data_IF_184822935636
#
_entry.id   IF_184822935636
#
_cell.length_a   1.000
_cell.length_b   1.000
_cell.length_c   1.000
_cell.angle_alpha   90.00
_cell.angle_beta   90.00
_cell.angle_gamma   90.00
#
_symmetry.space_group_name_H-M   'P 1'
#
loop_
_entity.id
_entity.type
_entity.pdbx_description
1 polymer ?
#
# COMPACT_ATOMS: atom_id res chain seq x y z
N UNK A 1 -22.69 0.69 -35.15
CA UNK A 1 -21.53 0.20 -36.23
C UNK A 1 -20.24 1.44 -35.27
N UNK A 2 -19.42 0.37 -34.23
CA UNK A 2 -18.68 1.70 -33.35
C UNK A 2 -17.54 2.17 -34.49
N UNK A 3 -17.42 3.66 -34.53
CA UNK A 3 -16.51 4.56 -35.17
C UNK A 3 -15.19 4.01 -34.53
N UNK A 4 -14.77 3.88 -33.60
CA UNK A 4 -13.58 3.86 -33.26
C UNK A 4 -12.54 2.25 -32.86
N UNK A 5 -13.74 0.92 -33.58
CA UNK A 5 -12.78 -0.39 -33.76
C UNK A 5 -11.52 -0.41 -34.39
N UNK A 6 -11.00 0.88 -35.70
CA UNK A 6 -9.98 0.59 -36.37
C UNK A 6 -8.94 1.15 -35.89
N UNK A 7 -8.82 2.28 -34.94
CA UNK A 7 -7.40 3.20 -34.22
C UNK A 7 -6.72 2.32 -33.35
N UNK A 8 -5.52 1.61 -33.61
CA UNK A 8 -4.33 1.69 -32.81
C UNK A 8 -4.22 3.07 -32.42
N UNK A 9 -4.52 3.47 -31.25
CA UNK A 9 -4.03 4.58 -30.46
C UNK A 9 -2.60 4.90 -30.04
N UNK A 10 -1.64 5.04 -30.75
CA UNK A 10 -0.52 5.45 -30.27
C UNK A 10 -0.84 6.21 -29.26
N UNK A 11 -0.43 5.51 -27.96
CA UNK A 11 -0.65 6.33 -26.32
C UNK A 11 -0.19 7.96 -26.84
N UNK A 12 0.42 8.19 -26.80
CA UNK A 12 1.89 9.51 -26.70
C UNK A 12 0.56 10.44 -27.81
N UNK A 13 0.33 10.00 -28.87
CA UNK A 13 -0.32 10.78 -29.79
C UNK A 13 -1.67 11.47 -29.14
N UNK A 14 -2.43 10.02 -27.83
CA UNK A 14 -3.32 10.71 -27.99
C UNK A 14 -3.38 11.03 -26.16
N UNK A 15 -2.29 11.53 -25.60
CA UNK A 15 -2.12 11.67 -24.45
C UNK A 15 -1.59 13.19 -25.00
N UNK A 16 -0.82 13.71 -26.04
CA UNK A 16 -0.46 14.78 -26.47
C UNK A 16 -2.39 16.04 -27.05
N UNK A 17 -2.89 14.62 -27.42
CA UNK A 17 -3.89 14.99 -27.89
C UNK A 17 -5.06 15.61 -26.98
N UNK A 18 -4.98 15.06 -25.71
CA UNK A 18 -6.28 15.49 -24.59
C UNK A 18 -5.64 16.78 -23.57
N UNK A 19 -3.99 17.04 -23.83
CA UNK A 19 -3.22 18.19 -23.74
C UNK A 19 -3.91 19.19 -24.08
N UNK A 20 -3.97 19.43 -25.59
CA UNK A 20 -4.92 20.55 -26.54
C UNK A 20 -6.27 20.53 -26.92
N UNK A 21 -6.79 19.53 -26.35
CA UNK A 21 -8.08 19.17 -26.28
C UNK A 21 -9.34 19.68 -25.16
N UNK A 22 -8.15 19.48 -23.92
CA UNK A 22 -9.03 20.19 -23.09
C UNK A 22 -7.91 20.22 -21.83
N UNK A 23 -7.66 21.28 -21.21
CA UNK A 23 -6.46 21.77 -20.92
C UNK A 23 -6.84 22.12 -19.33
N UNK A 24 -8.09 22.30 -18.98
CA UNK A 24 -8.36 22.13 -17.57
C UNK A 24 -8.43 21.16 -16.86
N UNK A 25 -9.04 20.02 -17.80
CA UNK A 25 -9.41 18.40 -17.06
C UNK A 25 -8.27 18.29 -16.82
N UNK A 26 -6.84 18.38 -17.89
CA UNK A 26 -5.96 17.49 -17.93
C UNK A 26 -4.94 18.14 -16.73
N UNK A 27 -4.93 19.84 -16.25
CA UNK A 27 -4.90 19.72 -15.30
C UNK A 27 -5.13 19.24 -13.75
N UNK A 28 -6.62 19.58 -13.74
CA UNK A 28 -7.06 18.81 -12.94
C UNK A 28 -6.40 17.16 -12.42
N UNK A 29 -6.45 16.72 -13.26
CA UNK A 29 -6.00 15.33 -13.62
C UNK A 29 -4.56 14.82 -13.17
N UNK A 30 -3.59 16.12 -13.20
CA UNK A 30 -2.53 17.05 -12.87
C UNK A 30 -2.26 16.69 -11.20
N UNK A 31 -3.25 17.61 -10.95
CA UNK A 31 -3.72 17.75 -9.56
C UNK A 31 -4.08 17.09 -8.22
N UNK A 32 -4.88 15.58 -9.49
CA UNK A 32 -4.91 14.55 -8.68
C UNK A 32 -3.65 13.38 -8.71
N UNK A 33 -2.98 13.52 -9.48
CA UNK A 33 -1.72 12.69 -9.23
C UNK A 33 -0.77 13.42 -8.83
N UNK A 34 -0.68 14.70 -8.52
CA UNK A 34 0.84 15.27 -7.58
C UNK A 34 0.18 15.16 -5.71
N UNK A 35 -1.26 15.26 -5.96
CA UNK A 35 -1.71 15.25 -4.49
C UNK A 35 -1.32 13.57 -4.02
N UNK A 36 -1.99 12.44 -5.38
CA UNK A 36 -1.48 11.21 -5.02
C UNK A 36 -0.16 11.00 -4.60
N UNK A 37 1.22 11.44 -5.15
CA UNK A 37 2.27 11.32 -5.27
C UNK A 37 2.76 12.17 -3.86
N UNK A 38 2.20 13.27 -3.44
CA UNK A 38 2.28 13.64 -2.37
C UNK A 38 2.00 12.71 -0.96
N UNK A 39 0.79 12.27 -0.97
CA UNK A 39 0.41 11.29 -0.12
C UNK A 39 0.82 10.32 0.06
N UNK A 40 1.59 9.34 -0.63
CA UNK A 40 2.27 8.36 -0.84
C UNK A 40 4.00 8.56 -0.50
N UNK A 41 4.34 9.64 -0.62
CA UNK A 41 5.29 9.85 0.00
C UNK A 41 5.41 10.30 1.37
N UNK A 42 4.39 10.66 2.05
CA UNK A 42 4.10 11.24 3.37
C UNK A 42 4.00 10.02 3.94
N UNK A 43 2.99 8.92 3.42
CA UNK A 43 2.89 7.43 3.74
C UNK A 43 4.19 6.80 4.29
N UNK A 44 4.35 6.47 3.01
CA UNK A 44 5.93 5.46 2.60
C UNK A 44 6.74 6.34 3.40
N UNK A 45 7.67 7.55 4.13
CA UNK A 45 8.27 8.45 4.79
C UNK A 45 8.08 8.03 6.79
N UNK A 46 6.65 7.33 6.55
CA UNK A 46 6.28 7.97 8.07
C UNK A 46 6.21 5.98 8.15
N UNK A 47 7.06 5.75 9.44
CA UNK A 47 6.86 4.78 10.20
C UNK A 47 5.78 3.86 10.49
N UNK A 48 5.36 2.48 10.16
CA UNK A 48 4.32 1.89 10.58
C UNK A 48 2.70 2.35 9.82
N UNK A 49 3.60 2.89 8.77
CA UNK A 49 2.15 3.06 8.09
C UNK A 49 2.33 2.31 6.75
N UNK A 50 1.34 0.89 6.99
CA UNK A 50 1.36 -0.10 5.55
C UNK A 50 0.21 0.68 4.64
N UNK A 51 0.85 0.12 3.56
CA UNK A 51 -0.12 0.35 2.36
C UNK A 51 -1.81 -0.31 2.30
N UNK A 52 -1.28 -1.17 2.50
CA UNK A 52 -3.02 -1.33 3.27
C UNK A 52 -4.03 -0.53 3.90
N UNK A 53 -3.21 -0.32 5.21
CA UNK A 53 -3.78 0.53 6.39
C UNK A 53 -4.07 2.56 5.30
N UNK A 54 -3.19 3.06 4.70
CA UNK A 54 -3.33 4.30 3.80
C UNK A 54 -4.34 3.71 3.04
N UNK A 55 -4.59 2.72 1.96
CA UNK A 55 -5.58 2.75 0.69
C UNK A 55 -7.04 2.65 1.59
N UNK A 56 -7.19 2.15 2.49
CA UNK A 56 -8.39 2.38 3.52
C UNK A 56 -8.62 3.37 3.94
N UNK A 57 -7.85 4.25 4.52
CA UNK A 57 -8.23 5.57 4.78
C UNK A 57 -8.54 6.57 3.80
N UNK A 58 -7.34 6.13 2.69
CA UNK A 58 -7.96 7.11 1.46
C UNK A 58 -9.54 6.71 0.98
N UNK A 59 -9.66 5.71 0.77
CA UNK A 59 -10.96 5.23 0.40
C UNK A 59 -12.41 5.82 1.19
N UNK A 60 -12.45 5.79 2.61
CA UNK A 60 -12.90 6.01 3.63
C UNK A 60 -13.17 8.10 3.56
N UNK A 61 -12.14 8.45 3.13
CA UNK A 61 -12.46 10.06 2.73
C UNK A 61 -12.22 10.46 1.32
N UNK A 62 -12.34 8.73 0.17
CA UNK A 62 -12.97 9.33 -0.97
C UNK A 62 -14.36 10.18 -1.30
N UNK A 63 -14.98 9.56 -0.43
CA UNK A 63 -16.51 10.21 -0.70
C UNK A 63 -16.61 11.96 -0.42
N UNK A 64 -15.83 12.30 0.40
CA UNK A 64 -15.86 13.67 0.79
C UNK A 64 -14.81 14.39 -0.48
N UNK A 65 -14.22 13.86 -1.28
CA UNK A 65 -13.14 14.89 -2.15
C UNK A 65 -13.90 15.10 -3.04
N UNK A 66 -14.22 15.66 -4.08
CA UNK A 66 -14.93 16.41 -5.30
C UNK A 66 -14.55 16.48 -6.29
N UNK A 67 -14.55 15.44 -6.74
CA UNK A 67 -14.18 15.17 -8.75
C UNK A 67 -14.25 13.79 -9.53
N UNK A 68 -14.25 13.41 -10.67
CA UNK A 68 -14.43 12.27 -11.13
C UNK A 68 -13.48 10.70 -10.49
N UNK A 69 -14.48 10.05 -10.11
CA UNK A 69 -14.12 9.00 -9.31
C UNK A 69 -12.45 8.14 -9.88
N UNK A 70 -12.75 8.47 -11.13
CA UNK A 70 -11.40 7.92 -12.39
C UNK A 70 -10.22 8.57 -11.91
N UNK A 71 -10.53 10.02 -11.57
CA UNK A 71 -9.05 11.30 -10.95
C UNK A 71 -8.92 10.50 -9.59
N UNK A 72 -9.61 9.93 -8.84
CA UNK A 72 -9.34 9.74 -7.71
C UNK A 72 -8.83 8.45 -7.43
N UNK A 73 -9.53 7.48 -7.92
CA UNK A 73 -8.50 6.03 -8.66
C UNK A 73 -7.42 6.71 -9.14
N UNK A 74 -7.01 7.07 -9.99
CA UNK A 74 -5.44 7.29 -10.61
C UNK A 74 -4.61 7.83 -8.91
N UNK A 75 -4.94 9.32 -8.30
CA UNK A 75 -4.31 9.52 -7.31
C UNK A 75 -4.45 8.41 -6.08
N UNK A 76 -5.33 7.50 -6.21
CA UNK A 76 -4.92 6.43 -5.15
C UNK A 76 -3.72 4.97 -5.80
N UNK A 77 -3.78 5.25 -7.10
CA UNK A 77 -2.91 4.01 -7.69
C UNK A 77 -1.46 5.45 -7.70
N UNK A 78 -0.99 6.31 -8.20
CA UNK A 78 -0.31 7.64 -7.78
C UNK A 78 0.65 7.43 -6.03
N UNK A 79 -0.42 7.24 -5.15
CA UNK A 79 -0.60 7.37 -3.76
C UNK A 79 0.59 5.96 -3.21
N UNK A 80 -0.11 4.97 -3.93
CA UNK A 80 0.04 3.53 -3.33
C UNK A 80 1.59 3.02 -4.30
N UNK A 81 1.77 3.32 -5.28
CA UNK A 81 2.73 3.26 -5.99
C UNK A 81 3.97 3.35 -5.56
N UNK A 82 3.98 5.22 -5.12
CA UNK A 82 5.37 5.84 -4.53
C UNK A 82 5.44 5.11 -3.01
N UNK A 83 4.27 5.31 -2.13
CA UNK A 83 4.30 4.09 -0.59
C UNK A 83 5.26 3.39 -1.12
N UNK A 84 4.90 2.52 -1.55
CA UNK A 84 5.83 0.89 -1.80
C UNK A 84 7.27 1.47 -2.58
N UNK A 85 8.00 2.30 -2.78
CA UNK A 85 8.91 2.47 -3.14
C UNK A 85 9.74 3.36 -2.06
N UNK A 86 8.90 3.59 -1.33
CA UNK A 86 9.31 4.41 -0.52
C UNK A 86 9.67 3.76 1.39
N UNK A 87 8.54 3.11 1.72
CA UNK A 87 8.29 2.17 2.78
C UNK A 87 9.20 1.34 3.34
N UNK A 88 10.16 1.19 2.32
CA UNK A 88 10.99 0.26 3.23
C UNK A 88 12.43 1.08 3.66
N UNK A 89 12.53 2.24 3.23
CA UNK A 89 13.42 3.44 4.01
C UNK A 89 13.30 3.54 5.35
N UNK A 90 11.98 3.44 6.05
CA UNK A 90 11.81 3.81 7.67
C UNK A 90 12.02 2.54 7.59
N UNK A 91 12.04 1.34 7.28
CA UNK A 91 11.72 -0.33 8.19
C UNK A 91 13.33 -0.76 8.02
N UNK A 92 13.89 -0.17 6.97
CA UNK A 92 15.34 -0.50 7.33
C UNK A 92 16.20 0.25 8.18
N UNK A 93 15.93 1.44 7.79
CA UNK A 93 16.58 2.74 9.04
C UNK A 93 16.38 2.22 10.66
N UNK A 94 14.89 2.44 10.66
CA UNK A 94 14.94 2.15 11.97
C UNK A 94 14.49 0.84 12.80
N UNK A 95 14.44 -0.42 11.64
CA UNK A 95 15.30 -1.41 12.22
C UNK A 95 13.66 -2.27 12.54
N UNK A 96 12.68 -1.19 12.67
CA UNK A 96 11.19 -1.98 13.35
C UNK A 96 10.54 -2.67 12.25
N UNK A 97 10.64 -3.90 11.88
CA UNK A 97 9.91 -4.63 10.86
C UNK A 97 8.26 -4.38 11.01
N UNK A 98 7.77 -3.99 10.24
CA UNK A 98 6.31 -4.41 9.77
C UNK A 98 5.84 -5.96 9.92
N UNK A 99 5.03 -6.27 10.91
CA UNK A 99 4.66 -7.46 11.17
C UNK A 99 4.05 -8.27 9.94
N UNK A 100 3.66 -7.71 8.95
CA UNK A 100 3.42 -8.04 7.33
C UNK A 100 4.37 -8.04 6.52
N UNK A 101 5.49 -7.24 7.00
CA UNK A 101 6.56 -7.44 5.98
C UNK A 101 7.57 -8.30 6.71
N UNK A 102 7.80 -8.77 7.87
CA UNK A 102 8.66 -9.66 8.75
C UNK A 102 9.34 -10.89 7.74
N UNK A 103 8.84 -11.48 6.77
CA UNK A 103 9.04 -12.00 5.51
C UNK A 103 10.19 -11.62 4.47
N UNK A 104 9.81 -10.01 3.97
CA UNK A 104 10.48 -9.45 2.97
C UNK A 104 11.64 -8.56 3.47
N UNK A 105 11.21 -7.94 5.21
CA UNK A 105 12.16 -7.48 5.57
C UNK A 105 13.54 -7.83 6.37
N UNK A 106 13.03 -9.51 6.61
CA UNK A 106 14.32 -9.96 7.05
C UNK A 106 15.57 -10.48 6.17
N UNK A 107 15.29 -10.42 5.14
CA UNK A 107 16.68 -10.05 4.08
C UNK A 107 17.32 -9.11 4.08
N UNK A 108 16.15 -7.75 4.00
CA UNK A 108 16.75 -6.47 3.93
C UNK A 108 17.47 -5.76 4.84
N UNK A 109 17.01 -6.77 6.51
CA UNK A 109 17.68 -6.53 7.31
C UNK A 109 18.78 -7.29 7.46
N UNK A 110 19.26 -8.10 7.11
CA UNK A 110 20.30 -8.78 6.53
C UNK A 110 21.70 -8.45 6.18
N UNK A 111 20.92 -7.43 4.48
CA UNK A 111 21.51 -6.71 4.42
C UNK A 111 22.71 -5.87 4.69
N UNK A 112 21.52 -5.17 5.63
CA UNK A 112 21.86 -3.98 6.84
C UNK A 112 22.55 -4.43 7.73
N UNK A 113 22.50 -5.41 8.11
CA UNK A 113 23.51 -6.14 9.46
C UNK A 113 24.70 -5.97 8.60
N UNK A 114 25.15 -6.69 7.47
CA UNK A 114 26.38 -6.66 6.42
C UNK A 114 26.56 -5.22 6.38
N UNK A 115 26.14 -4.28 6.18
CA UNK A 115 26.93 -2.67 5.88
C UNK A 115 26.40 -2.79 4.08
N UNK A 116 25.29 -3.65 4.36
CA UNK A 116 25.09 -3.21 2.64
C UNK A 116 23.51 -2.55 2.47
N UNK A 117 23.30 -1.72 3.48
CA UNK A 117 22.04 -1.33 3.53
C UNK A 117 21.37 -0.08 1.91
N UNK A 118 22.49 0.06 1.56
CA UNK A 118 22.29 0.57 0.11
C UNK A 118 21.45 -0.09 -0.75
N UNK A 119 22.39 -1.38 -1.13
CA UNK A 119 22.28 -2.86 -1.74
C UNK A 119 20.28 -2.95 -1.43
N UNK A 120 20.23 -2.89 -0.58
CA UNK A 120 19.30 -3.40 0.02
C UNK A 120 18.06 -2.42 -0.20
N UNK A 121 17.86 -1.00 -0.25
CA UNK A 121 17.32 -0.30 -1.18
C UNK A 121 17.59 0.16 -2.17
N UNK A 122 18.43 -0.35 -3.19
CA UNK A 122 18.51 -0.88 -4.68
C UNK A 122 17.49 -2.02 -5.12
N UNK A 123 17.78 -2.80 -4.06
CA UNK A 123 16.90 -3.98 -4.87
C UNK A 123 15.62 -3.89 -4.74
N UNK A 124 15.20 -2.94 -3.81
CA UNK A 124 13.85 -2.70 -3.14
C UNK A 124 13.02 -1.89 -4.15
N UNK A 125 13.93 -1.07 -4.59
CA UNK A 125 13.63 -0.08 -5.79
C UNK A 125 13.16 -0.72 -6.92
N UNK A 126 14.23 -1.67 -7.24
CA UNK A 126 14.42 -2.61 -8.40
C UNK A 126 13.60 -3.36 -8.80
N UNK A 127 12.83 -3.94 -7.58
CA UNK A 127 11.80 -4.59 -7.50
C UNK A 127 10.36 -4.07 -7.66
N UNK A 128 10.13 -2.71 -6.61
CA UNK A 128 8.96 -2.13 -7.00
C UNK A 128 8.51 -1.82 -8.35
N UNK A 129 9.79 -1.36 -9.21
CA UNK A 129 10.27 -1.11 -10.64
C UNK A 129 9.70 -2.17 -11.64
N UNK A 130 10.02 -2.98 -11.35
CA UNK A 130 9.87 -4.74 -11.79
C UNK A 130 8.19 -4.85 -11.54
N UNK A 131 7.74 -4.96 -10.52
CA UNK A 131 6.59 -4.53 -9.74
C UNK A 131 5.40 -4.17 -10.62
N UNK A 132 5.88 -2.54 -10.58
CA UNK A 132 4.47 -1.91 -11.97
C UNK A 132 4.80 -2.40 -13.37
N UNK A 133 5.86 -2.68 -13.71
CA UNK A 133 6.07 -2.99 -14.97
C UNK A 133 5.20 -4.41 -15.31
N UNK A 134 5.38 -5.25 -14.64
CA UNK A 134 4.72 -6.48 -14.73
C UNK A 134 2.88 -6.06 -14.83
N UNK A 135 2.63 -5.50 -13.58
CA UNK A 135 1.60 -4.80 -13.02
C UNK A 135 0.59 -3.95 -14.37
N UNK A 136 1.79 -3.17 -15.32
CA UNK A 136 0.68 -2.34 -16.22
C UNK A 136 1.03 -3.52 -17.52
N UNK A 137 1.80 -4.04 -17.84
CA UNK A 137 1.68 -5.48 -18.79
C UNK A 137 0.22 -6.16 -18.32
N UNK A 138 -0.29 -6.66 -17.01
CA UNK A 138 -1.08 -7.53 -16.91
C UNK A 138 -2.16 -7.24 -16.45
N UNK A 139 -2.37 -5.62 -16.32
CA UNK A 139 -3.72 -4.81 -16.41
C UNK A 139 -4.73 -5.23 -16.81
N UNK A 140 -4.45 -4.88 -18.25
CA UNK A 140 -5.43 -5.25 -19.56
C UNK A 140 -6.00 -6.68 -19.19
N UNK A 141 -5.17 -7.80 -19.30
CA UNK A 141 -5.81 -9.20 -19.22
C UNK A 141 -6.25 -9.53 -18.06
N UNK A 142 -5.60 -9.12 -17.14
CA UNK A 142 -5.97 -9.68 -15.72
C UNK A 142 -7.80 -8.64 -15.34
N UNK A 143 -7.83 -7.49 -16.12
CA UNK A 143 -9.09 -7.01 -15.93
C UNK A 143 -10.63 -7.84 -16.47
N UNK A 144 -10.31 -8.00 -17.87
CA UNK A 144 -10.26 -8.78 -19.04
C UNK A 144 -11.15 -10.42 -18.18
N UNK A 145 -10.32 -10.98 -17.62
CA UNK A 145 -10.70 -12.21 -17.32
C UNK A 145 -11.71 -11.90 -15.93
N UNK A 146 -11.24 -11.00 -14.75
CA UNK A 146 -11.65 -10.16 -13.80
C UNK A 146 -13.28 -10.34 -13.86
N UNK A 147 -13.54 -9.34 -15.08
CA UNK A 147 -14.99 -9.04 -16.02
C UNK A 147 -15.70 -10.31 -15.79
N UNK A 148 -15.32 -11.68 -16.40
CA UNK A 148 -16.21 -12.77 -16.69
C UNK A 148 -15.45 -13.22 -15.39
N UNK A 149 -14.90 -13.73 -14.35
CA UNK A 149 -15.06 -14.67 -12.92
C UNK A 149 -15.53 -13.79 -12.06
N UNK A 150 -15.36 -12.30 -11.71
CA UNK A 150 -15.52 -11.72 -10.82
C UNK A 150 -17.20 -12.09 -10.09
N UNK A 151 -18.22 -11.71 -11.35
CA UNK A 151 -20.04 -12.26 -11.07
C UNK A 151 -19.92 -14.16 -10.25
N UNK A 152 -19.35 -14.96 -10.53
CA UNK A 152 -19.31 -16.45 -10.05
C UNK A 152 -18.62 -16.09 -8.22
N UNK A 153 -17.52 -15.26 -8.58
CA UNK A 153 -16.39 -15.56 -7.60
C UNK A 153 -17.58 -14.97 -6.07
N UNK A 154 -17.92 -13.41 -6.93
CA UNK A 154 -19.38 -12.84 -5.66
C UNK A 154 -20.24 -14.01 -5.24
N UNK A 155 -20.57 -14.64 -6.14
CA UNK A 155 -22.07 -15.48 -5.67
C UNK A 155 -21.88 -16.33 -5.01
N UNK A 156 -20.23 -16.70 -4.30
CA UNK A 156 -19.61 -17.85 -4.02
C UNK A 156 -18.78 -17.29 -3.09
N UNK A 157 -18.87 -15.71 -2.32
CA UNK A 157 -17.99 -15.38 -1.70
C UNK A 157 -17.75 -15.61 -0.32
N UNK A 158 -19.00 -16.31 0.51
CA UNK A 158 -18.66 -16.63 1.46
C UNK A 158 -18.12 -18.31 1.76
N UNK A 159 -18.01 -19.37 0.63
CA UNK A 159 -17.43 -20.09 0.37
C UNK A 159 -16.00 -19.94 0.10
N UNK A 160 -15.65 -18.71 -0.84
CA UNK A 160 -14.29 -18.46 -1.11
C UNK A 160 -13.33 -17.93 0.43
N UNK A 161 -14.17 -17.09 1.14
CA UNK A 161 -13.46 -16.50 2.25
C UNK A 161 -13.73 -17.50 3.39
N UNK A 162 -14.64 -18.52 3.81
CA UNK A 162 -14.54 -19.36 4.74
C UNK A 162 -13.41 -20.75 4.36
N UNK A 163 -13.05 -20.89 2.66
CA UNK A 163 -12.32 -21.81 2.48
C UNK A 163 -10.84 -21.17 2.71
N UNK A 164 -10.51 -20.02 2.76
CA UNK A 164 -9.40 -18.84 2.84
C UNK A 164 -9.24 -19.44 4.17
N UNK A 165 -9.70 -18.76 4.87
CA UNK A 165 -9.96 -18.68 6.44
C UNK A 165 -9.68 -20.14 7.30
N UNK A 166 -10.79 -21.10 6.35
CA UNK A 166 -10.29 -22.60 6.81
C UNK A 166 -8.54 -23.26 6.36
N UNK A 167 -8.01 -23.17 5.58
CA UNK A 167 -6.88 -23.11 5.09
C UNK A 167 -6.05 -22.64 5.76
N UNK A 168 -6.01 -21.16 6.16
CA UNK A 168 -5.14 -20.55 7.08
C UNK A 168 -4.93 -21.59 8.31
N UNK A 169 -6.14 -21.39 9.23
CA UNK A 169 -6.28 -22.25 9.79
C UNK A 169 -5.50 -23.99 10.34
N UNK A 170 -5.86 -24.20 9.49
CA UNK A 170 -5.49 -25.98 8.64
C UNK A 170 -3.72 -25.95 8.61
N UNK A 171 -3.52 -25.16 7.82
CA UNK A 171 -1.75 -24.90 7.63
C UNK A 171 -1.01 -24.52 9.12
N UNK A 172 -1.88 -24.00 10.08
CA UNK A 172 -1.18 -23.79 11.34
C UNK A 172 -0.35 -24.33 11.61
N UNK A 173 0.80 -24.51 12.64
CA UNK A 173 1.88 -25.77 12.79
C UNK A 173 1.35 -26.06 14.45
N UNK A 174 0.93 -27.68 14.63
CA UNK A 174 0.44 -27.97 16.09
C UNK A 174 -0.80 -27.47 16.23
N UNK A 175 -1.74 -27.92 17.64
CA UNK A 175 -2.55 -27.94 17.59
C UNK A 175 -3.20 -26.44 18.49
N UNK A 176 -1.93 -25.92 19.35
CA UNK A 176 -2.04 -24.47 19.42
C UNK A 176 -2.25 -23.19 18.24
N UNK A 177 -1.75 -23.63 17.65
CA UNK A 177 -1.30 -22.78 16.16
C UNK A 177 -3.04 -22.46 15.58
N UNK A 178 -3.65 -23.87 15.60
CA UNK A 178 -4.64 -24.04 15.17
C UNK A 178 -5.81 -23.58 15.41
N UNK A 179 -5.63 -23.73 16.67
CA UNK A 179 -6.66 -23.25 18.04
C UNK A 179 -6.62 -21.66 17.59
N UNK A 180 -5.34 -21.28 17.93
CA UNK A 180 -5.41 -19.67 18.34
C UNK A 180 -5.42 -18.80 16.96
N UNK A 181 -5.24 -19.67 15.64
CA UNK A 181 -5.59 -19.00 14.49
C UNK A 181 -7.23 -19.09 14.20
N UNK A 182 -8.15 -19.93 14.78
CA UNK A 182 -9.69 -19.96 14.68
C UNK A 182 -9.87 -19.12 15.51
N UNK A 183 -9.75 -19.15 16.32
CA UNK A 183 -10.15 -18.11 18.04
C UNK A 183 -9.62 -16.56 17.50
N UNK A 184 -8.77 -16.23 16.52
CA UNK A 184 -7.88 -14.61 16.57
C UNK A 184 -9.29 -14.66 14.53
N UNK A 185 -9.69 -15.91 13.98
CA UNK A 185 -10.59 -15.22 13.11
C UNK A 185 -12.07 -15.26 13.15
N UNK A 186 -12.43 -15.47 14.22
CA UNK A 186 -13.31 -15.75 15.20
C UNK A 186 -13.81 -14.48 15.90
N UNK A 187 -12.73 -14.02 16.96
CA UNK A 187 -12.38 -12.70 17.59
C UNK A 187 -13.32 -11.15 16.47
N UNK A 188 -12.05 -11.20 14.87
CA UNK A 188 -11.86 -10.52 14.06
C UNK A 188 -13.58 -10.55 13.18
N UNK A 189 -14.18 -11.88 12.98
CA UNK A 189 -15.24 -11.60 12.50
C UNK A 189 -16.43 -11.20 13.68
N UNK A 190 -16.12 -11.71 14.94
CA UNK A 190 -17.46 -10.98 16.17
C UNK A 190 -17.39 -9.53 15.70
N UNK A 191 -15.71 -8.99 15.99
CA UNK A 191 -15.46 -7.48 15.94
C UNK A 191 -16.18 -6.42 14.54
N UNK A 192 -15.72 -7.72 13.81
CA UNK A 192 -16.72 -7.13 11.93
C UNK A 192 -18.47 -6.74 12.27
N UNK A 193 -19.28 -8.17 13.00
CA UNK A 193 -20.50 -8.07 12.96
C UNK A 193 -20.92 -6.71 13.89
N UNK A 194 -19.82 -6.93 15.29
CA UNK A 194 -20.00 -5.86 15.63
C UNK A 194 -20.28 -4.44 15.48
N UNK A 195 -19.54 -3.92 14.70
CA UNK A 195 -19.33 -2.67 14.24
C UNK A 195 -19.24 -2.16 13.50
N UNK A 196 -18.96 -3.07 12.23
CA UNK A 196 -19.45 -2.59 10.57
C UNK A 196 -20.48 -1.73 10.28
N UNK A 197 -21.81 -1.76 11.10
CA UNK A 197 -22.69 -1.17 10.77
C UNK A 197 -23.04 0.02 12.05
N UNK A 198 -21.91 0.49 12.81
CA UNK A 198 -22.11 1.55 13.62
C UNK A 198 -22.02 2.83 12.75
N UNK A 199 -22.33 4.28 13.30
CA UNK A 199 -22.02 4.89 12.63
C UNK A 199 -20.36 5.70 13.16
N UNK A 200 -19.72 6.21 12.08
CA UNK A 200 -18.15 6.14 12.49
C UNK A 200 -18.14 8.07 12.23
N UNK A 201 -18.91 8.53 12.97
CA UNK A 201 -18.94 10.21 13.01
C UNK A 201 -18.26 10.55 14.16
N UNK A 202 -16.95 9.85 13.97
CA UNK A 202 -16.16 10.64 15.05
C UNK A 202 -15.32 12.01 14.58
N UNK A 203 -14.83 12.64 15.20
CA UNK A 203 -13.82 13.77 15.13
C UNK A 203 -13.35 13.79 13.55
N UNK A 204 -12.59 13.05 12.68
CA UNK A 204 -12.37 12.78 11.76
C UNK A 204 -13.31 11.69 10.67
N UNK A 205 -14.30 12.49 9.54
CA UNK A 205 -15.58 12.09 8.64
C UNK A 205 -14.86 11.07 8.30
N UNK A 206 -15.09 9.49 8.26
CA UNK A 206 -14.13 8.29 8.18
C UNK A 206 -15.24 7.98 7.19
N UNK A 207 -16.10 8.27 6.78
CA UNK A 207 -17.27 7.59 5.95
C UNK A 207 -18.02 6.19 6.63
N UNK A 208 -17.28 5.41 6.97
CA UNK A 208 -17.17 4.15 7.82
C UNK A 208 -16.66 3.55 8.29
N UNK A 209 -17.03 2.77 9.23
CA UNK A 209 -16.23 1.79 10.56
C UNK A 209 -14.86 1.04 9.98
N UNK A 210 -15.01 1.01 8.43
CA UNK A 210 -13.56 0.29 8.21
C UNK A 210 -12.35 0.93 8.47
N UNK A 211 -12.23 2.50 8.09
CA UNK A 211 -10.99 3.40 8.46
C UNK A 211 -10.64 3.75 9.82
N UNK A 212 -11.70 3.61 10.67
CA UNK A 212 -10.91 3.41 12.44
C UNK A 212 -10.87 2.08 12.61
N UNK A 213 -11.57 0.80 12.44
CA UNK A 213 -11.20 -0.58 12.97
C UNK A 213 -9.90 -0.89 12.06
N UNK A 214 -9.09 -0.79 10.91
CA UNK A 214 -8.08 -0.74 10.13
C UNK A 214 -7.13 -0.04 11.00
N UNK A 215 -7.38 1.18 11.02
CA UNK A 215 -6.02 2.22 11.92
C UNK A 215 -5.79 1.94 13.22
N UNK A 216 -6.80 1.32 13.77
CA UNK A 216 -7.17 0.74 15.14
C UNK A 216 -5.95 -0.66 15.30
N UNK A 217 -6.63 -1.97 14.58
CA UNK A 217 -5.95 -3.08 14.55
C UNK A 217 -4.49 -3.07 14.03
N UNK A 218 -4.22 -2.27 13.27
CA UNK A 218 -3.01 -1.98 12.60
C UNK A 218 -1.97 -1.17 13.26
N UNK A 219 -2.32 -0.27 13.46
CA UNK A 219 -1.33 0.97 13.84
C UNK A 219 -1.43 0.81 15.49
N UNK A 220 -2.55 0.46 16.54
CA UNK A 220 -2.34 0.50 17.64
C UNK A 220 -1.31 -0.42 18.28
N UNK A 221 -0.91 -1.98 17.85
CA UNK A 221 -0.16 -2.94 18.21
C UNK A 221 1.37 -2.12 17.69
N UNK A 222 1.67 -1.28 16.64
CA UNK A 222 2.89 -0.75 16.33
C UNK A 222 3.13 0.12 17.75
N UNK A 223 2.47 1.02 17.85
CA UNK A 223 2.67 2.17 18.59
C UNK A 223 2.81 1.72 20.21
N UNK A 224 2.08 0.25 20.98
CA UNK A 224 2.44 -0.19 22.08
C UNK A 224 3.72 -1.08 21.83
N UNK A 225 4.03 -1.90 20.60
CA UNK A 225 5.38 -2.35 20.56
C UNK A 225 6.75 -1.20 20.98
N UNK A 226 6.35 0.03 19.92
CA UNK A 226 7.31 0.90 20.27
C UNK A 226 7.55 1.27 21.29
N UNK A 227 6.62 1.03 22.24
CA UNK A 227 6.59 1.65 23.56
C UNK A 227 7.55 0.58 24.45
N UNK A 228 7.21 -0.47 24.28
CA UNK A 228 7.46 -1.66 25.21
C UNK A 228 9.24 -1.80 24.61
N UNK A 229 9.75 -1.24 22.97
CA UNK A 229 11.00 -2.09 22.67
C UNK A 229 11.83 -0.73 23.89
N UNK A 230 13.22 -1.13 23.45
CA UNK A 230 14.39 -1.38 23.98
C UNK A 230 15.03 0.52 23.41
N UNK A 231 14.14 1.05 22.63
CA UNK A 231 14.15 2.45 21.71
C UNK A 231 15.29 2.21 20.68
N UNK A 232 16.06 3.38 20.20
CA UNK A 232 16.86 3.85 19.22
C UNK A 232 17.80 3.51 20.39
N UNK A 233 18.75 2.54 19.78
CA UNK A 233 20.67 2.48 20.97
C UNK A 233 20.72 3.99 20.83
N UNK A 234 21.66 4.64 21.23
CA UNK A 234 22.39 5.87 21.37
C UNK A 234 23.59 6.21 19.84
N UNK A 235 22.91 6.76 19.38
CA UNK A 235 23.64 7.41 18.05
C UNK A 235 24.39 8.37 18.16
N UNK A 236 25.68 8.30 17.22
CA UNK A 236 26.73 9.23 17.42
C UNK A 236 26.48 10.21 17.12
N UNK A 237 27.58 11.71 17.17
CA UNK A 237 27.53 12.68 16.51
C UNK A 237 26.31 13.28 15.52
N UNK A 238 25.79 13.66 15.45
CA UNK A 238 25.01 14.44 14.63
C UNK A 238 25.67 15.02 13.23
N UNK A 239 27.01 14.96 13.59
CA UNK A 239 28.31 15.73 12.28
C UNK A 239 27.66 14.40 11.35
N UNK A 240 27.46 15.17 10.02
CA UNK A 240 27.48 14.52 8.58
C UNK A 240 29.01 14.05 8.52
N UNK A 241 29.99 13.21 8.87
CA UNK A 241 31.07 13.32 8.49
C UNK A 241 31.50 12.85 7.15
N UNK A 242 30.31 12.02 6.62
CA UNK A 242 30.30 11.74 5.36
C UNK A 242 30.74 13.03 4.24
N UNK A 243 31.56 12.71 3.23
CA UNK A 243 31.40 13.83 2.64
C UNK A 243 31.24 13.89 1.57
N UNK A 244 30.29 15.20 0.77
CA UNK A 244 29.70 15.73 0.39
C UNK A 244 29.82 15.29 -1.18
N UNK A 245 31.03 14.53 -1.72
CA UNK A 245 31.30 13.75 -2.83
C UNK A 245 30.81 12.46 -2.28
N UNK A 246 31.06 11.76 -1.58
CA UNK A 246 30.57 10.63 -0.98
C UNK A 246 28.46 10.54 -1.05
N UNK A 247 28.61 11.95 -0.69
CA UNK A 247 26.77 12.15 -0.43
C UNK A 247 26.62 12.06 -1.95
N UNK A 248 27.37 13.10 -2.79
CA UNK A 248 27.12 12.67 -4.32
C UNK A 248 27.01 11.65 -4.88
N UNK A 249 27.78 10.91 -4.75
CA UNK A 249 28.19 9.70 -5.44
C UNK A 249 27.42 8.60 -5.00
N UNK A 250 26.72 8.63 -3.60
CA UNK A 250 25.62 7.72 -3.14
C UNK A 250 24.16 8.62 -3.88
N UNK A 251 24.16 9.64 -4.16
CA UNK A 251 22.89 9.69 -5.06
C UNK A 251 22.79 9.70 -6.61
N UNK A 252 24.36 9.28 -7.19
CA UNK A 252 24.06 8.73 -8.59
C UNK A 252 24.44 6.99 -8.78
N UNK A 253 24.52 6.10 -7.85
CA UNK A 253 24.36 4.75 -7.96
C UNK A 253 23.82 3.93 -7.45
#
# INVERSE_FOLDING_TARGET
>A
MDPLAGLALDPVRTAAAWVVLAPTRTLVFCGYLAGGVALGTVSGLTPGIHANTFALLLAGVAASVPGPLSFLGAAMLAAGTVHTFLDVVPALALGVPDPAMASSALPGHRLVLEGRGREALRLSALGSGCAVALAAGLAVPVTRVMRVVYPTVRAHLPLVLGGTALALALTESGLRGRVGGALAVGASGALGVLTLDLPAGGLVAAGNMLAPLFAGLFGAPVLLDALTGAGVPEQDSPEVTTPLAAVGALALV
#
